data_IF_980487176954
#
_entry.id   IF_980487176954
#
_cell.length_a   1.000
_cell.length_b   1.000
_cell.length_c   1.000
_cell.angle_alpha   90.00
_cell.angle_beta   90.00
_cell.angle_gamma   90.00
#
_symmetry.space_group_name_H-M   'P 1'
#
loop_
_entity.id
_entity.type
_entity.pdbx_description
1 polymer ?
#
# COMPACT_ATOMS: atom_id res chain seq x y z
N UNK A 1 21.41 -15.86 1.73
CA UNK A 1 20.44 -14.47 1.54
C UNK A 1 19.33 -14.96 1.08
N UNK A 2 18.01 -14.10 2.03
CA UNK A 2 17.00 -14.84 1.47
C UNK A 2 16.49 -14.28 0.11
N UNK A 3 16.14 -14.58 -0.97
CA UNK A 3 15.43 -14.77 -2.19
C UNK A 3 14.28 -13.95 -2.26
N UNK A 4 13.39 -15.13 -0.98
CA UNK A 4 12.08 -14.41 -1.37
C UNK A 4 11.10 -14.94 0.10
N UNK A 5 10.59 -14.12 0.88
CA UNK A 5 9.37 -14.63 1.86
C UNK A 5 7.72 -14.72 1.76
N UNK A 6 7.19 -16.23 1.33
CA UNK A 6 5.45 -15.36 1.40
C UNK A 6 5.05 -16.08 2.26
N UNK A 7 4.66 -15.87 3.66
CA UNK A 7 4.53 -16.52 4.81
C UNK A 7 2.83 -16.78 5.16
N UNK A 8 2.63 -16.29 4.07
CA UNK A 8 0.50 -16.14 3.86
C UNK A 8 -0.16 -17.17 2.78
N UNK A 9 -0.74 -17.57 3.37
CA UNK A 9 -1.50 -18.71 2.45
C UNK A 9 -2.46 -17.64 1.74
N UNK A 10 -2.54 -17.57 0.37
CA UNK A 10 -3.42 -16.85 -0.70
C UNK A 10 -4.76 -17.72 -1.13
N UNK A 11 -5.92 -17.24 -0.85
CA UNK A 11 -6.93 -17.43 -1.01
C UNK A 11 -7.98 -16.40 -2.25
N UNK A 12 -8.88 -16.95 -2.84
CA UNK A 12 -9.54 -16.41 -3.47
C UNK A 12 -11.19 -16.79 -3.22
N UNK A 13 -12.02 -15.95 -2.92
CA UNK A 13 -13.62 -15.88 -3.57
C UNK A 13 -14.37 -15.25 -4.09
N UNK A 14 -15.19 -15.35 -4.74
CA UNK A 14 -16.39 -14.26 -5.62
C UNK A 14 -17.24 -13.76 -4.40
N UNK A 15 -17.20 -13.91 -3.40
CA UNK A 15 -18.30 -12.99 -2.60
C UNK A 15 -17.88 -13.08 -1.04
N UNK A 16 -18.36 -12.53 -0.27
CA UNK A 16 -17.82 -12.10 0.92
C UNK A 16 -18.78 -13.93 1.93
N UNK A 17 -19.86 -14.30 1.46
CA UNK A 17 -20.94 -14.62 1.62
C UNK A 17 -20.53 -16.04 1.34
N UNK A 18 -19.91 -16.64 0.37
CA UNK A 18 -18.93 -17.58 -0.07
C UNK A 18 -17.87 -17.72 1.24
N UNK A 19 -16.56 -16.28 1.08
CA UNK A 19 -15.49 -16.73 2.34
C UNK A 19 -15.94 -17.15 3.60
N UNK A 20 -17.05 -16.18 4.44
CA UNK A 20 -18.06 -16.36 5.26
C UNK A 20 -18.45 -17.56 5.58
N UNK A 21 -18.87 -18.45 4.81
CA UNK A 21 -19.11 -19.92 4.81
C UNK A 21 -17.83 -21.12 4.61
N UNK A 22 -17.33 -20.88 3.93
CA UNK A 22 -16.05 -21.31 3.72
C UNK A 22 -14.88 -21.21 4.67
N UNK A 23 -14.71 -20.27 5.41
CA UNK A 23 -13.95 -20.32 6.62
C UNK A 23 -15.08 -19.85 7.98
N UNK A 24 -15.83 -20.61 8.05
CA UNK A 24 -16.59 -20.53 9.00
C UNK A 24 -16.85 -19.57 10.16
N UNK A 25 -17.47 -18.46 9.54
CA UNK A 25 -17.07 -17.57 10.64
C UNK A 25 -18.33 -17.52 11.26
N UNK A 26 -17.58 -17.24 12.95
CA UNK A 26 -18.36 -17.49 14.20
C UNK A 26 -18.08 -16.53 15.39
N UNK A 27 -18.28 -16.42 16.52
CA UNK A 27 -18.45 -16.24 17.48
C UNK A 27 -17.23 -15.92 18.33
N UNK A 28 -15.88 -16.45 17.72
CA UNK A 28 -14.53 -16.32 18.10
C UNK A 28 -13.63 -15.34 17.55
N UNK A 29 -14.72 -15.21 16.15
CA UNK A 29 -13.81 -14.51 15.40
C UNK A 29 -13.79 -12.55 15.64
N UNK A 30 -12.61 -12.15 15.61
CA UNK A 30 -13.41 -10.38 15.60
C UNK A 30 -12.59 -10.20 14.49
N UNK A 31 -13.61 -9.36 14.18
CA UNK A 31 -13.88 -8.91 12.55
C UNK A 31 -13.88 -7.38 12.67
N UNK A 32 -12.60 -6.61 12.54
CA UNK A 32 -12.08 -5.31 11.92
C UNK A 32 -12.41 -4.84 10.46
N UNK A 33 -13.78 -3.80 10.70
CA UNK A 33 -13.88 -3.54 9.50
C UNK A 33 -14.39 -2.25 9.74
N UNK A 34 -14.71 -1.23 8.78
CA UNK A 34 -15.76 -0.11 8.82
C UNK A 34 -17.35 -0.36 8.22
N UNK A 35 -17.57 0.57 8.45
CA UNK A 35 -19.55 0.57 8.77
C UNK A 35 -20.05 -0.02 7.29
N UNK A 36 -19.61 0.87 6.10
CA UNK A 36 -19.86 0.79 5.04
C UNK A 36 -19.40 -0.92 4.38
N UNK A 37 -18.34 -1.57 4.39
CA UNK A 37 -18.26 -3.10 4.46
C UNK A 37 -19.21 -3.77 5.05
N UNK A 38 -19.34 -3.67 6.61
CA UNK A 38 -19.84 -4.10 7.46
C UNK A 38 -21.57 -4.49 6.79
N UNK A 39 -22.16 -3.11 6.94
CA UNK A 39 -23.57 -3.25 6.52
C UNK A 39 -23.79 -3.12 4.98
N UNK A 40 -22.75 -3.03 3.65
CA UNK A 40 -23.23 -3.22 2.60
C UNK A 40 -22.79 -5.03 2.41
N UNK A 41 -22.11 -5.79 2.95
CA UNK A 41 -21.77 -7.17 3.10
C UNK A 41 -21.70 -8.54 3.69
N UNK A 42 -22.17 -7.80 5.11
CA UNK A 42 -21.99 -8.83 6.33
C UNK A 42 -22.81 -8.96 6.88
N UNK A 43 -23.65 -7.58 7.47
CA UNK A 43 -24.84 -7.50 8.44
C UNK A 43 -25.81 -8.13 8.07
N UNK A 44 -25.97 -8.59 6.77
CA UNK A 44 -27.24 -9.78 5.92
C UNK A 44 -26.84 -11.13 6.55
N UNK A 45 -25.66 -11.43 6.72
CA UNK A 45 -25.35 -12.76 6.86
C UNK A 45 -25.34 -13.46 8.28
N UNK A 46 -25.98 -12.10 8.82
CA UNK A 46 -26.18 -12.60 10.42
C UNK A 46 -25.24 -13.58 11.22
N UNK A 47 -24.18 -12.99 10.94
CA UNK A 47 -22.97 -14.27 11.74
C UNK A 47 -22.83 -13.56 13.01
N UNK A 48 -22.35 -14.79 13.60
CA UNK A 48 -22.28 -14.05 15.22
C UNK A 48 -20.82 -13.66 15.88
N UNK A 49 -19.99 -13.20 14.52
CA UNK A 49 -18.87 -12.72 15.12
C UNK A 49 -18.58 -11.43 15.80
N UNK A 50 -17.59 -11.04 16.53
CA UNK A 50 -17.41 -9.90 17.25
C UNK A 50 -16.93 -8.62 16.04
N UNK A 51 -17.87 -7.67 16.00
CA UNK A 51 -17.04 -6.52 14.64
C UNK A 51 -17.08 -5.67 15.74
N UNK A 52 -15.48 -5.23 15.64
CA UNK A 52 -15.38 -3.86 15.88
C UNK A 52 -14.97 -2.69 14.65
N UNK A 53 -16.15 -1.65 14.37
CA UNK A 53 -16.00 -0.90 13.53
C UNK A 53 -14.93 0.47 13.64
N UNK A 54 -14.14 0.45 12.96
CA UNK A 54 -13.37 1.40 12.72
C UNK A 54 -14.18 3.26 12.51
N UNK A 55 -15.28 3.12 12.14
CA UNK A 55 -16.13 4.32 12.46
C UNK A 55 -16.27 5.02 13.75
N UNK A 56 -16.07 3.97 14.76
CA UNK A 56 -16.44 4.42 16.41
C UNK A 56 -15.15 5.66 16.72
N UNK A 57 -13.67 5.10 16.21
CA UNK A 57 -12.49 5.82 16.77
C UNK A 57 -12.37 6.86 15.32
N UNK A 58 -13.02 7.20 14.61
CA UNK A 58 -12.85 8.26 13.65
C UNK A 58 -11.43 9.03 12.91
N UNK A 59 -11.05 7.74 12.45
CA UNK A 59 -9.63 7.88 11.77
C UNK A 59 -9.53 7.57 10.43
N UNK A 60 -8.54 8.57 9.70
CA UNK A 60 -8.52 8.32 8.46
C UNK A 60 -7.09 7.54 8.48
N UNK A 61 -5.87 8.04 9.43
CA UNK A 61 -5.10 6.89 8.96
C UNK A 61 -4.37 6.71 10.89
N UNK A 62 -4.22 5.29 11.10
CA UNK A 62 -4.09 4.98 12.25
C UNK A 62 -2.60 5.55 13.44
N UNK A 63 -3.05 6.02 14.31
CA UNK A 63 -2.25 6.44 15.04
C UNK A 63 -2.06 5.36 16.35
N UNK A 64 -0.87 6.19 17.24
CA UNK A 64 -0.67 5.27 18.41
C UNK A 64 -2.15 5.13 19.48
N UNK A 65 -2.52 6.50 19.93
CA UNK A 65 -3.47 6.46 20.83
C UNK A 65 -4.68 5.97 20.60
N UNK A 66 -5.08 5.77 19.00
CA UNK A 66 -6.57 4.89 18.29
C UNK A 66 -6.21 3.45 19.04
N UNK A 67 -5.25 2.70 18.39
CA UNK A 67 -4.81 1.74 18.45
C UNK A 67 -4.88 0.72 20.11
N UNK A 68 -4.19 2.14 20.60
CA UNK A 68 -4.21 1.59 21.99
C UNK A 68 -6.04 1.82 22.91
N UNK A 69 -6.49 2.75 22.25
CA UNK A 69 -7.66 2.89 22.40
C UNK A 69 -9.16 1.62 22.19
N UNK A 70 -8.74 0.62 20.85
CA UNK A 70 -8.69 -0.32 20.49
C UNK A 70 -8.34 -1.45 21.36
N UNK A 71 -7.47 -1.65 21.45
CA UNK A 71 -6.96 -3.14 22.23
C UNK A 71 -7.63 -2.67 23.71
N UNK A 72 -7.95 -1.46 24.39
CA UNK A 72 -8.94 -1.61 25.37
C UNK A 72 -10.21 -2.05 25.63
N UNK A 73 -11.15 -1.73 24.58
CA UNK A 73 -12.35 -2.18 23.92
C UNK A 73 -12.65 -3.92 23.78
N UNK A 74 -11.66 -3.85 22.95
CA UNK A 74 -11.05 -5.85 22.90
C UNK A 74 -10.85 -6.63 24.04
N UNK A 75 -10.18 -5.84 24.86
CA UNK A 75 -9.60 -6.61 25.86
C UNK A 75 -10.15 -7.87 26.99
N UNK A 76 -11.87 -7.69 26.80
CA UNK A 76 -12.62 -8.74 27.52
C UNK A 76 -13.31 -9.52 26.64
N UNK A 77 -13.01 -9.25 24.83
CA UNK A 77 -13.64 -10.30 23.71
C UNK A 77 -12.89 -11.31 24.10
N UNK A 78 -13.37 -12.12 24.00
CA UNK A 78 -12.87 -13.93 24.01
C UNK A 78 -12.69 -14.63 22.41
N UNK A 79 -11.78 -14.38 21.59
CA UNK A 79 -11.66 -14.61 20.10
C UNK A 79 -10.69 -15.19 20.33
N UNK A 80 -10.42 -16.01 19.02
CA UNK A 80 -8.92 -17.19 18.21
C UNK A 80 -8.18 -16.31 17.09
N UNK A 81 -9.22 -15.69 16.35
CA UNK A 81 -8.73 -15.34 15.07
C UNK A 81 -9.33 -13.08 14.99
N UNK A 82 -8.64 -12.79 14.38
CA UNK A 82 -8.54 -11.36 13.69
C UNK A 82 -9.26 -11.63 12.41
N UNK A 83 -9.91 -11.14 11.91
CA UNK A 83 -10.44 -10.81 10.38
C UNK A 83 -10.05 -9.04 9.92
N UNK A 84 -9.40 -8.74 9.50
CA UNK A 84 -9.05 -7.48 9.17
C UNK A 84 -9.93 -7.37 7.60
N UNK A 85 -10.91 -6.61 7.31
CA UNK A 85 -11.42 -6.38 6.00
C UNK A 85 -11.56 -4.83 6.12
N UNK A 86 -10.84 -4.56 4.55
CA UNK A 86 -10.72 -2.86 4.78
C UNK A 86 -9.35 -2.43 4.12
N UNK A 87 -9.35 -1.19 3.36
CA UNK A 87 -8.13 -0.81 3.21
C UNK A 87 -6.90 -0.53 4.09
N UNK A 88 -5.62 -0.08 3.57
CA UNK A 88 -4.30 -0.69 4.29
C UNK A 88 -4.30 -0.05 5.77
N UNK A 89 -5.55 1.17 6.02
CA UNK A 89 -5.08 1.96 7.66
C UNK A 89 -6.32 0.54 8.54
N UNK A 90 -6.98 0.05 7.70
CA UNK A 90 -7.58 -1.15 8.81
C UNK A 90 -6.90 -2.53 8.75
N UNK A 91 -6.05 -2.84 7.78
CA UNK A 91 -5.16 -3.67 7.63
C UNK A 91 -4.29 -3.64 8.11
N UNK A 92 -3.70 -3.02 8.71
CA UNK A 92 -1.75 -2.46 9.12
C UNK A 92 -2.42 -2.48 10.54
N UNK A 93 -3.70 -1.90 11.23
CA UNK A 93 -4.37 -2.04 12.74
C UNK A 93 -4.88 -3.48 12.84
N UNK A 94 -5.45 -4.47 11.98
CA UNK A 94 -5.57 -6.11 12.09
C UNK A 94 -4.44 -6.51 12.17
N UNK A 95 -3.33 -6.18 11.49
CA UNK A 95 -2.11 -6.69 12.14
C UNK A 95 -1.92 -7.01 13.53
N UNK A 96 -1.74 -5.65 14.12
CA UNK A 96 -1.66 -5.35 15.42
C UNK A 96 -2.52 -6.30 16.49
N UNK A 97 -3.49 -6.06 15.92
CA UNK A 97 -4.89 -6.40 17.05
C UNK A 97 -4.44 -8.36 17.28
N UNK A 98 -3.60 -8.88 16.24
CA UNK A 98 -3.48 -10.02 16.22
C UNK A 98 -1.89 -10.59 17.35
N UNK A 99 -1.27 -9.77 17.87
CA UNK A 99 -0.61 -9.74 18.68
C UNK A 99 -1.05 -9.48 20.06
N UNK A 100 -0.32 -10.29 21.06
CA UNK A 100 -0.55 -10.48 22.57
C UNK A 100 0.05 -9.54 23.15
N UNK A 101 -0.92 -9.16 24.36
CA UNK A 101 -0.35 -7.94 25.58
C UNK A 101 0.34 -6.50 25.09
N UNK A 102 -0.54 -6.13 24.10
CA UNK A 102 0.34 -5.23 23.65
C UNK A 102 -0.47 -3.98 24.80
N UNK A 103 0.01 -3.29 25.79
CA UNK A 103 -0.40 -2.24 26.13
C UNK A 103 -0.17 -0.48 25.94
N UNK A 104 1.01 -0.50 25.03
CA UNK A 104 1.10 0.39 24.33
C UNK A 104 1.48 0.77 23.26
N UNK A 105 1.12 0.74 22.11
CA UNK A 105 1.24 1.01 20.96
C UNK A 105 2.64 2.00 20.38
N UNK A 106 2.99 2.25 20.81
CA UNK A 106 4.18 3.33 21.08
C UNK A 106 5.50 2.54 21.41
N UNK A 107 5.70 2.15 22.67
CA UNK A 107 6.61 0.85 22.91
C UNK A 107 6.85 -0.04 22.27
N UNK A 108 5.68 -0.95 21.39
CA UNK A 108 5.53 -1.88 20.29
C UNK A 108 6.29 -1.09 19.58
N UNK A 109 6.14 0.11 18.91
CA UNK A 109 6.83 0.39 17.54
C UNK A 109 8.27 0.63 18.16
N UNK A 110 8.60 0.87 19.21
CA UNK A 110 10.04 1.47 19.65
C UNK A 110 10.87 0.32 19.87
N UNK A 111 10.06 -0.78 19.87
CA UNK A 111 10.36 -2.07 20.28
C UNK A 111 10.97 -2.58 21.67
N UNK A 112 10.27 -1.72 22.44
CA UNK A 112 10.22 -1.72 24.62
C UNK A 112 9.25 -2.81 24.53
N UNK A 113 8.38 -3.28 23.80
CA UNK A 113 7.71 -4.36 24.49
C UNK A 113 8.17 -5.44 22.93
N UNK A 114 7.92 -7.36 23.64
CA UNK A 114 7.92 -8.27 22.83
C UNK A 114 6.97 -8.64 21.93
N UNK A 115 7.27 -8.98 20.93
CA UNK A 115 6.71 -9.02 19.98
C UNK A 115 6.06 -10.19 19.58
N UNK A 116 4.78 -10.58 19.77
CA UNK A 116 4.36 -11.83 20.10
C UNK A 116 3.05 -12.29 19.54
N UNK A 117 3.18 -12.99 18.72
CA UNK A 117 1.73 -13.33 17.76
C UNK A 117 1.61 -14.40 18.71
N UNK A 118 -0.49 -14.05 19.26
CA UNK A 118 -1.25 -15.07 19.41
C UNK A 118 -2.43 -15.29 19.11
N UNK A 119 -3.24 -14.42 17.90
CA UNK A 119 -4.15 -14.91 17.29
C UNK A 119 -3.98 -15.34 15.86
N UNK A 120 -4.41 -16.08 15.06
CA UNK A 120 -4.68 -16.31 13.47
C UNK A 120 -5.29 -14.89 13.09
N UNK A 121 -4.29 -14.77 11.80
CA UNK A 121 -4.66 -13.38 11.36
C UNK A 121 -5.23 -13.79 10.16
N UNK A 122 -6.26 -13.04 9.56
CA UNK A 122 -6.79 -13.13 8.10
C UNK A 122 -6.76 -11.65 7.74
N UNK A 123 -6.27 -10.98 6.47
CA UNK A 123 -6.15 -10.24 6.23
C UNK A 123 -6.98 -10.10 4.66
N UNK A 124 -8.11 -8.99 4.50
CA UNK A 124 -9.10 -9.03 3.10
C UNK A 124 -9.20 -7.43 2.82
N UNK A 125 -7.80 -7.41 2.08
CA UNK A 125 -8.46 -6.23 1.09
C UNK A 125 -9.63 -5.61 0.83
N UNK A 126 -9.46 -4.62 0.44
CA UNK A 126 -11.06 -3.49 -0.15
C UNK A 126 -10.40 -2.56 -1.09
N UNK A 127 -9.20 -2.66 -1.51
CA UNK A 127 -8.34 -1.54 -2.18
C UNK A 127 -7.46 -2.43 -2.84
N UNK A 128 -6.84 -2.21 -4.18
CA UNK A 128 -5.75 -3.01 -5.21
C UNK A 128 -4.70 -1.68 -4.80
N UNK A 129 -4.24 -1.67 -3.97
CA UNK A 129 -2.66 -0.48 -4.26
C UNK A 129 -2.17 -0.96 -2.82
N UNK A 130 -2.17 -1.66 -1.55
CA UNK A 130 -1.45 -1.72 -0.57
C UNK A 130 -0.63 -3.05 -0.40
N UNK A 131 -0.99 -3.88 -0.99
CA UNK A 131 -0.46 -5.36 -0.73
C UNK A 131 -0.45 -5.71 0.57
N UNK A 132 -1.02 -5.08 1.39
CA UNK A 132 -0.87 -5.18 3.07
C UNK A 132 -0.95 -7.03 3.39
N UNK A 133 -1.88 -7.59 2.66
CA UNK A 133 -2.34 -9.27 3.28
C UNK A 133 -1.30 -9.63 3.04
N UNK A 134 -0.12 -9.45 2.43
CA UNK A 134 1.02 -10.52 2.27
C UNK A 134 2.18 -9.68 2.70
N UNK A 135 2.39 -8.83 3.20
CA UNK A 135 3.62 -7.83 4.26
C UNK A 135 3.62 -7.63 5.35
N UNK A 136 4.79 -8.13 6.17
CA UNK A 136 4.54 -8.10 7.06
C UNK A 136 5.17 -6.53 7.68
N UNK A 137 4.50 -5.52 7.74
CA UNK A 137 4.65 -4.09 7.77
C UNK A 137 3.61 -3.58 8.36
N UNK A 138 3.23 -2.71 9.97
CA UNK A 138 2.38 -1.60 9.79
C UNK A 138 2.85 -0.67 9.84
N UNK A 139 2.12 0.19 9.09
CA UNK A 139 2.55 2.09 9.58
C UNK A 139 1.46 2.43 10.41
N UNK A 140 1.99 3.35 11.63
CA UNK A 140 1.48 3.94 12.56
C UNK A 140 2.41 5.54 12.87
N UNK A 141 1.14 6.45 13.16
CA UNK A 141 1.33 7.27 13.46
C UNK A 141 1.64 7.42 14.90
N UNK A 142 2.90 8.05 15.63
CA UNK A 142 3.58 8.33 17.07
C UNK A 142 3.00 9.51 17.12
N UNK A 143 2.02 10.37 17.99
CA UNK A 143 1.33 11.38 17.87
C UNK A 143 2.26 12.31 18.04
N UNK A 144 2.55 11.80 19.36
CA UNK A 144 3.57 12.53 20.61
C UNK A 144 5.51 12.93 20.06
N UNK A 145 5.67 12.49 19.08
CA UNK A 145 6.68 12.60 18.38
C UNK A 145 6.49 13.31 16.92
N UNK A 146 4.89 13.67 15.94
CA UNK A 146 4.68 13.78 14.89
C UNK A 146 5.35 13.37 13.98
N UNK A 147 5.06 11.43 14.04
CA UNK A 147 5.93 11.22 12.95
C UNK A 147 5.34 9.94 12.62
N UNK A 148 5.10 8.75 11.33
CA UNK A 148 4.70 7.82 10.88
C UNK A 148 5.84 7.04 11.21
N UNK A 149 5.51 5.92 12.43
CA UNK A 149 6.82 4.53 11.83
C UNK A 149 6.13 3.51 11.39
N UNK A 150 7.34 2.42 10.91
CA UNK A 150 6.59 1.36 10.60
C UNK A 150 7.81 0.75 11.37
N UNK A 151 6.76 -0.63 11.44
CA UNK A 151 6.73 -1.84 12.65
C UNK A 151 6.80 -3.00 11.29
N UNK A 152 8.10 -3.77 10.47
CA UNK A 152 8.73 -4.84 9.84
C UNK A 152 8.97 -5.55 10.56
N UNK A 153 8.04 -6.88 10.95
CA UNK A 153 8.91 -8.40 11.77
C UNK A 153 7.70 -9.63 11.26
N UNK A 154 8.03 -10.08 11.10
CA UNK A 154 7.06 -11.67 10.54
C UNK A 154 6.31 -12.06 11.43
N UNK A 155 5.66 -11.73 12.49
CA UNK A 155 4.80 -12.00 13.99
C UNK A 155 3.35 -11.15 12.70
N UNK A 156 3.64 -10.18 11.94
CA UNK A 156 2.96 -8.95 11.59
C UNK A 156 2.14 -10.06 9.95
N UNK A 157 3.11 -10.83 9.33
CA UNK A 157 2.43 -11.64 8.32
C UNK A 157 0.89 -12.22 8.55
N UNK A 158 0.06 -12.23 7.79
CA UNK A 158 -1.34 -12.92 7.89
C UNK A 158 -1.13 -14.29 7.64
N UNK A 159 -1.64 -14.72 8.12
CA UNK A 159 -1.98 -16.36 8.10
C UNK A 159 -2.75 -16.87 6.70
N UNK A 160 -3.79 -15.62 6.27
CA UNK A 160 -4.24 -16.01 5.15
C UNK A 160 -4.36 -14.51 4.86
N UNK A 161 -4.22 -14.01 3.53
CA UNK A 161 -4.71 -13.38 2.34
C UNK A 161 -5.56 -13.77 1.79
N UNK A 162 -6.84 -12.92 1.51
CA UNK A 162 -8.14 -13.69 1.20
C UNK A 162 -8.41 -11.90 -0.27
N UNK A 163 -8.52 -12.68 -1.13
CA UNK A 163 -9.14 -11.74 -2.06
C UNK A 163 -10.28 -11.68 -2.66
N UNK A 164 -11.48 -11.03 -2.54
CA UNK A 164 -12.24 -10.90 -2.88
C UNK A 164 -13.27 -9.62 -3.70
N UNK A 165 -12.81 -9.93 -4.64
CA UNK A 165 -13.44 -8.42 -6.12
C UNK A 165 -14.71 -7.86 -5.44
N UNK A 166 -15.71 -8.37 -5.10
CA UNK A 166 -16.75 -7.88 -4.76
C UNK A 166 -16.54 -6.96 -3.71
N UNK A 167 -15.87 -6.98 -2.73
CA UNK A 167 -15.67 -5.79 -1.76
C UNK A 167 -14.88 -4.58 -2.26
N UNK A 168 -14.37 -4.58 -3.33
CA UNK A 168 -13.79 -3.80 -4.18
C UNK A 168 -14.49 -2.85 -4.87
N UNK A 169 -15.95 -3.40 -5.26
CA UNK A 169 -16.33 -2.82 -7.04
C UNK A 169 -17.39 -1.99 -6.06
N UNK A 170 -17.17 -1.05 -4.50
CA UNK A 170 -17.88 0.02 -4.35
C UNK A 170 -16.92 0.85 -4.03
N UNK A 171 -15.73 0.47 -4.32
CA UNK A 171 -14.41 1.82 -4.02
C UNK A 171 -15.20 3.10 -5.34
N UNK A 172 -14.89 4.28 -4.62
CA UNK A 172 -14.88 5.41 -5.75
C UNK A 172 -13.60 5.40 -6.74
N UNK A 173 -14.41 5.71 -8.06
CA UNK A 173 -13.08 6.14 -8.92
C UNK A 173 -11.80 6.46 -9.11
N UNK A 174 -12.38 7.42 -8.37
CA UNK A 174 -10.98 8.35 -7.81
C UNK A 174 -9.98 7.42 -6.93
N UNK A 175 -10.42 7.01 -5.86
CA UNK A 175 -9.63 5.83 -4.92
C UNK A 175 -9.33 4.60 -5.59
N UNK A 176 -9.88 4.12 -6.53
CA UNK A 176 -9.61 2.98 -7.61
C UNK A 176 -8.04 3.32 -8.17
N UNK A 177 -8.62 4.06 -8.98
CA UNK A 177 -6.89 4.97 -9.54
C UNK A 177 -5.81 5.16 -9.13
N UNK A 178 -5.81 6.11 -7.81
CA UNK A 178 -5.01 6.37 -6.60
C UNK A 178 -4.51 4.97 -5.88
N UNK A 179 -5.12 4.50 -5.46
CA UNK A 179 -4.69 2.80 -5.06
C UNK A 179 -3.77 1.97 -5.92
N UNK A 180 -4.74 1.75 -7.40
CA UNK A 180 -3.46 1.15 -8.51
C UNK A 180 -2.76 1.98 -8.65
N UNK A 181 -2.18 2.93 -8.95
CA UNK A 181 -1.49 3.64 -9.27
C UNK A 181 -0.28 3.40 -8.53
N UNK A 182 -0.51 2.95 -6.61
CA UNK A 182 0.36 3.37 -5.83
C UNK A 182 0.84 1.70 -5.93
N UNK A 183 -0.11 0.34 -6.29
CA UNK A 183 0.22 -0.57 -6.87
C UNK A 183 1.14 -0.99 -7.94
N UNK A 184 1.17 0.05 -8.70
CA UNK A 184 1.99 0.36 -10.04
C UNK A 184 3.60 0.33 -9.56
N UNK A 185 3.69 1.56 -8.57
CA UNK A 185 4.98 2.13 -8.06
C UNK A 185 5.16 1.16 -6.98
N UNK A 186 4.59 0.39 -6.33
CA UNK A 186 5.16 -0.38 -5.51
C UNK A 186 5.85 -1.78 -6.21
N UNK A 187 5.32 -2.11 -7.53
CA UNK A 187 6.07 -2.86 -8.52
C UNK A 187 7.25 -2.54 -8.99
N UNK A 188 7.34 -1.09 -9.52
CA UNK A 188 8.32 -0.22 -10.24
C UNK A 188 9.51 -0.21 -9.03
N UNK A 189 9.64 0.05 -7.95
CA UNK A 189 10.05 1.04 -7.02
C UNK A 189 11.03 -0.96 -6.39
N UNK A 190 9.75 -1.67 -6.00
CA UNK A 190 10.60 -3.35 -5.94
C UNK A 190 10.88 -3.57 -6.77
N UNK A 191 11.24 -4.13 -8.57
CA UNK A 191 11.81 -4.12 -8.98
C UNK A 191 13.33 -3.23 -9.36
N UNK A 192 13.19 -2.22 -9.09
CA UNK A 192 14.31 -1.01 -9.34
C UNK A 192 15.20 -1.32 -8.09
N UNK A 193 14.53 -2.00 -6.63
CA UNK A 193 15.47 -2.02 -5.73
C UNK A 193 16.87 -2.45 -5.55
N UNK A 194 17.87 -2.30 -5.00
CA UNK A 194 18.87 -3.57 -5.19
C UNK A 194 18.76 -4.84 -4.15
N UNK A 195 17.81 -4.65 -3.65
CA UNK A 195 17.26 -6.00 -2.69
C UNK A 195 16.51 -6.98 -3.39
N UNK A 196 16.25 -6.66 -4.77
CA UNK A 196 15.20 -7.34 -5.72
C UNK A 196 15.88 -8.64 -6.15
N UNK A 197 15.08 -9.40 -6.12
CA UNK A 197 15.77 -11.04 -6.80
C UNK A 197 15.04 -11.47 -8.04
N UNK A 198 15.74 -12.57 -8.68
CA UNK A 198 14.43 -12.74 -10.03
C UNK A 198 13.07 -13.54 -9.70
N UNK A 199 13.19 -13.70 -8.02
CA UNK A 199 11.64 -14.21 -7.90
C UNK A 199 11.11 -12.76 -7.36
N UNK A 200 11.74 -11.72 -6.67
CA UNK A 200 10.72 -10.45 -6.54
C UNK A 200 10.06 -9.89 -8.30
N UNK A 201 11.27 -10.22 -9.23
CA UNK A 201 11.14 -9.32 -10.42
C UNK A 201 9.72 -10.13 -11.40
N UNK A 202 9.42 -11.46 -10.93
CA UNK A 202 8.49 -12.59 -11.29
C UNK A 202 7.11 -11.60 -11.24
N UNK A 203 6.92 -11.19 -10.19
CA UNK A 203 5.86 -10.82 -9.71
C UNK A 203 5.99 -9.23 -9.93
N UNK A 204 7.02 -8.36 -10.08
CA UNK A 204 6.48 -6.81 -9.99
C UNK A 204 6.32 -6.94 -12.28
N UNK A 205 6.78 -7.56 -12.47
CA UNK A 205 6.78 -7.70 -13.87
C UNK A 205 4.99 -8.06 -14.74
N UNK A 206 4.42 -9.04 -13.73
CA UNK A 206 3.27 -9.34 -13.58
C UNK A 206 2.43 -8.41 -13.20
N UNK A 207 2.68 -7.68 -12.35
CA UNK A 207 2.11 -6.53 -11.36
C UNK A 207 1.74 -5.60 -12.37
N UNK A 208 2.89 -5.09 -12.83
CA UNK A 208 2.99 -4.16 -13.93
C UNK A 208 2.27 -4.47 -14.84
N UNK A 209 2.27 -5.23 -15.92
CA UNK A 209 1.74 -5.51 -16.87
C UNK A 209 -0.03 -6.04 -16.62
N UNK A 210 -0.08 -6.33 -15.87
CA UNK A 210 -1.58 -6.29 -15.24
C UNK A 210 -2.03 -5.01 -15.20
N UNK A 211 -1.83 -4.33 -14.94
CA UNK A 211 -2.24 -2.85 -14.30
C UNK A 211 -2.41 -1.73 -15.58
N UNK A 212 -0.60 -1.80 -16.32
CA UNK A 212 -1.16 -1.39 -16.93
C UNK A 212 -1.98 -1.50 -18.58
N UNK A 213 -1.98 -2.83 -18.41
CA UNK A 213 -3.21 -3.34 -19.69
C UNK A 213 -4.33 -3.30 -18.96
N UNK A 214 -4.80 -3.16 -17.94
CA UNK A 214 -5.81 -2.61 -17.52
C UNK A 214 -6.62 -1.51 -17.87
N UNK A 215 -5.23 -0.43 -17.83
CA UNK A 215 -5.54 0.96 -17.85
C UNK A 215 -5.95 1.41 -19.16
N UNK A 216 -5.26 0.76 -20.20
CA UNK A 216 -5.42 0.74 -21.58
C UNK A 216 -7.25 0.40 -21.79
N UNK A 217 -7.32 -0.79 -20.79
CA UNK A 217 -9.16 -1.26 -21.37
C UNK A 217 -9.51 -0.42 -20.62
N UNK A 218 -9.52 0.33 -19.59
CA UNK A 218 -10.29 1.18 -19.17
C UNK A 218 -10.34 2.57 -19.73
N UNK A 219 -9.32 3.05 -20.28
CA UNK A 219 -9.63 4.05 -21.25
C UNK A 219 -10.07 3.69 -22.70
N UNK A 220 -10.14 2.60 -23.37
CA UNK A 220 -10.81 2.78 -24.18
C UNK A 220 -12.23 2.14 -24.45
N UNK A 221 -12.67 1.31 -23.08
CA UNK A 221 -14.34 0.91 -22.94
C UNK A 221 -14.68 1.60 -21.68
N UNK A 222 -14.36 2.58 -20.81
CA UNK A 222 -15.00 3.51 -19.76
C UNK A 222 -14.90 3.41 -18.34
N UNK A 223 -15.21 3.64 -17.18
CA UNK A 223 -14.76 3.66 -16.27
C UNK A 223 -15.89 2.41 -15.65
N UNK A 224 -17.18 2.24 -16.01
CA UNK A 224 -17.77 1.22 -15.58
C UNK A 224 -16.89 -0.07 -16.13
N UNK A 225 -16.29 -0.13 -16.89
CA UNK A 225 -15.61 -1.48 -16.95
C UNK A 225 -14.53 -2.09 -15.72
N UNK A 226 -14.01 -1.24 -15.20
CA UNK A 226 -13.54 -1.28 -14.00
C UNK A 226 -13.86 -3.05 -13.27
N UNK A 227 -15.38 -2.76 -12.84
CA UNK A 227 -16.43 -3.56 -12.36
C UNK A 227 -15.92 -5.16 -13.01
N UNK A 228 -15.74 -5.52 -14.35
CA UNK A 228 -15.21 -6.24 -15.56
C UNK A 228 -14.04 -7.08 -14.69
N UNK A 229 -13.29 -5.87 -14.37
CA UNK A 229 -11.78 -6.13 -14.12
C UNK A 229 -11.15 -6.23 -13.15
N UNK A 230 -12.31 -6.27 -11.85
CA UNK A 230 -11.29 -6.06 -10.49
C UNK A 230 -10.52 -7.06 -9.58
N UNK A 231 -11.19 -8.29 -10.14
CA UNK A 231 -10.31 -9.18 -9.88
C UNK A 231 -8.89 -9.29 -10.32
N UNK A 232 -8.30 -8.61 -11.50
CA UNK A 232 -7.09 -8.53 -12.18
C UNK A 232 -6.49 -7.50 -11.14
N UNK A 233 -6.77 -6.17 -11.13
CA UNK A 233 -6.15 -5.34 -10.40
C UNK A 233 -5.70 -5.74 -8.67
N UNK A 234 -6.77 -6.54 -8.38
CA UNK A 234 -6.96 -7.17 -6.87
C UNK A 234 -5.36 -8.06 -6.92
N UNK A 235 -5.57 -8.97 -7.64
CA UNK A 235 -4.33 -9.93 -8.00
C UNK A 235 -3.02 -9.07 -8.31
N UNK A 236 -3.06 -8.38 -9.39
CA UNK A 236 -1.92 -7.50 -9.47
C UNK A 236 -1.55 -6.32 -8.10
N UNK A 237 -2.36 -5.81 -7.38
CA UNK A 237 -1.90 -5.75 -6.02
C UNK A 237 -1.40 -6.83 -5.37
N UNK A 238 -1.71 -7.81 -5.19
CA UNK A 238 -0.99 -8.86 -4.52
C UNK A 238 0.09 -8.97 -4.90
N UNK A 239 0.32 -8.82 -6.11
CA UNK A 239 1.48 -9.28 -6.66
C UNK A 239 2.57 -8.61 -6.31
N UNK A 240 2.25 -7.00 -6.92
CA UNK A 240 2.91 -5.72 -5.92
C UNK A 240 3.61 -6.08 -4.49
N UNK A 241 2.74 -6.19 -4.04
CA UNK A 241 2.68 -6.65 -1.98
C UNK A 241 3.87 -7.87 -1.90
N UNK A 242 3.81 -8.65 -2.66
CA UNK A 242 5.15 -10.19 -2.74
C UNK A 242 6.17 -8.70 -3.19
N UNK A 243 6.22 -8.59 -4.23
CA UNK A 243 7.17 -7.87 -4.86
C UNK A 243 8.03 -7.04 -3.99
N UNK A 244 7.33 -5.95 -3.31
CA UNK A 244 7.92 -5.24 -2.46
C UNK A 244 8.10 -4.91 -0.87
N UNK A 245 7.30 -6.23 -0.47
CA UNK A 245 7.82 -6.58 0.71
C UNK A 245 8.72 -7.64 0.77
N UNK A 246 9.34 -7.87 0.09
CA UNK A 246 10.66 -8.62 0.12
C UNK A 246 11.67 -8.05 -0.67
N UNK A 247 11.53 -6.82 -1.53
CA UNK A 247 12.86 -5.86 -1.90
C UNK A 247 12.78 -4.46 -1.52
N UNK A 248 11.87 -3.75 -1.03
CA UNK A 248 11.21 -2.60 -0.54
C UNK A 248 11.28 -1.66 -1.44
N UNK A 249 10.57 -0.41 -0.89
CA UNK A 249 10.41 0.62 -1.91
C UNK A 249 11.41 2.09 -1.63
N UNK A 250 11.40 2.81 -2.18
CA UNK A 250 12.79 3.83 -2.71
C UNK A 250 12.10 5.01 -2.75
N UNK A 251 12.54 5.87 -3.63
CA UNK A 251 12.66 7.38 -3.65
C UNK A 251 11.21 8.00 -3.74
N UNK A 252 10.48 7.26 -4.54
CA UNK A 252 8.63 7.72 -4.79
C UNK A 252 8.21 7.40 -3.48
N UNK A 253 8.47 6.61 -2.67
CA UNK A 253 7.67 6.62 -1.63
C UNK A 253 8.52 7.89 -0.48
N UNK A 254 9.73 7.34 -0.42
CA UNK A 254 10.24 8.65 0.72
C UNK A 254 10.28 10.29 0.43
N UNK A 255 10.17 10.72 -0.79
CA UNK A 255 9.83 11.64 -1.40
C UNK A 255 8.26 12.47 -1.25
N UNK A 256 7.40 11.52 -0.91
CA UNK A 256 5.82 11.74 -0.69
C UNK A 256 5.17 12.09 0.25
N UNK A 257 6.21 11.45 1.62
CA UNK A 257 5.94 11.14 2.69
C UNK A 257 5.70 12.74 3.49
N UNK A 258 6.24 13.61 2.85
CA UNK A 258 5.89 14.72 3.87
C UNK A 258 4.90 15.61 3.11
N UNK A 259 4.52 14.89 1.89
CA UNK A 259 3.12 15.75 1.11
C UNK A 259 2.08 15.15 1.93
N UNK A 260 2.02 13.93 1.67
CA UNK A 260 1.18 12.77 2.92
C UNK A 260 0.85 13.54 4.59
N UNK A 261 2.30 13.69 5.24
CA UNK A 261 2.39 13.83 6.55
C UNK A 261 1.77 15.50 6.78
N UNK A 262 2.24 16.46 5.66
CA UNK A 262 1.54 17.92 6.39
C UNK A 262 0.34 18.54 5.44
N UNK A 263 -0.11 17.79 4.17
CA UNK A 263 -1.00 17.82 3.42
C UNK A 263 -2.14 17.45 3.93
N UNK A 264 -1.87 16.32 4.40
CA UNK A 264 -3.42 14.94 4.18
C UNK A 264 -3.30 14.79 3.20
N UNK A 265 -2.57 14.72 1.85
CA UNK A 265 -3.01 13.66 0.74
C UNK A 265 -2.60 12.36 0.88
N UNK A 266 -4.00 11.72 0.36
CA UNK A 266 -3.68 10.07 0.73
C UNK A 266 -2.30 9.55 -0.30
N UNK A 267 -2.42 8.75 0.82
CA UNK A 267 -1.04 7.85 0.01
C UNK A 267 -0.36 7.76 -1.50
N UNK A 268 -1.60 7.20 -2.06
CA UNK A 268 -1.12 6.76 -3.65
C UNK A 268 -1.63 7.98 -4.39
N UNK A 269 -2.35 9.02 -3.75
CA UNK A 269 -2.32 10.05 -4.48
C UNK A 269 -0.77 10.70 -4.41
N UNK A 270 -0.52 11.38 -3.14
CA UNK A 270 1.14 11.57 -2.88
C UNK A 270 2.20 11.12 -3.45
N UNK A 271 2.04 9.63 -3.48
CA UNK A 271 2.92 8.65 -4.39
C UNK A 271 2.64 8.98 -5.64
N UNK A 272 2.06 8.81 -6.42
CA UNK A 272 1.78 9.33 -7.77
C UNK A 272 2.45 10.81 -8.34
N UNK A 273 2.52 12.13 -7.52
CA UNK A 273 3.22 13.03 -8.08
C UNK A 273 4.32 13.06 -8.14
N UNK A 274 5.06 12.26 -7.42
CA UNK A 274 6.60 11.78 -7.54
C UNK A 274 7.32 10.88 -8.83
N UNK A 275 6.04 9.93 -9.20
CA UNK A 275 6.32 8.59 -9.82
C UNK A 275 7.73 8.74 -11.11
N UNK A 276 7.13 10.22 -12.14
CA UNK A 276 7.46 10.43 -13.59
C UNK A 276 8.85 11.14 -13.11
N UNK A 277 8.91 11.90 -11.88
CA UNK A 277 10.66 12.69 -12.09
C UNK A 277 11.42 11.83 -11.48
N UNK A 278 10.84 10.68 -10.84
CA UNK A 278 12.32 9.76 -9.95
C UNK A 278 12.07 8.91 -11.04
N UNK A 279 11.67 8.24 -11.63
CA UNK A 279 12.24 7.55 -13.04
C UNK A 279 13.08 8.27 -13.95
N UNK A 280 12.79 9.59 -14.14
CA UNK A 280 12.95 10.46 -15.37
C UNK A 280 15.04 10.83 -14.62
N UNK A 281 14.86 10.91 -13.20
CA UNK A 281 16.25 10.89 -12.46
C UNK A 281 16.92 9.90 -12.91
N UNK A 282 16.54 8.48 -12.30
CA UNK A 282 16.94 7.40 -12.12
C UNK A 282 17.38 6.95 -13.93
N UNK A 283 16.86 7.19 -14.95
CA UNK A 283 17.18 7.36 -16.53
C UNK A 283 18.38 8.06 -16.34
N UNK A 284 18.28 9.44 -15.88
CA UNK A 284 19.28 10.64 -16.33
C UNK A 284 20.92 9.76 -15.79
N UNK A 285 20.96 9.48 -14.82
CA UNK A 285 21.87 8.79 -13.89
C UNK A 285 22.44 7.76 -13.78
N UNK A 286 21.52 7.05 -14.49
CA UNK A 286 21.88 5.29 -14.50
C UNK A 286 21.23 4.46 -15.74
N UNK A 287 21.21 5.21 -16.81
CA UNK A 287 20.08 4.95 -17.94
C UNK A 287 20.37 2.74 -18.13
N UNK A 288 20.94 2.35 -17.78
CA UNK A 288 21.75 1.20 -18.12
C UNK A 288 20.86 0.18 -16.89
N UNK A 289 21.23 -1.48 -17.10
CA UNK A 289 20.58 -2.31 -16.26
C UNK A 289 19.60 -1.93 -15.82
N UNK A 290 18.44 -2.40 -14.62
CA UNK A 290 16.92 -2.74 -14.35
C UNK A 290 15.98 -1.23 -14.74
N UNK A 291 16.93 -0.30 -14.87
CA UNK A 291 15.65 0.77 -15.71
C UNK A 291 15.60 0.65 -17.02
N UNK A 292 16.27 0.14 -17.84
CA UNK A 292 16.87 -0.20 -18.91
C UNK A 292 15.45 -1.23 -19.69
N UNK A 293 15.76 -2.09 -18.26
CA UNK A 293 14.67 -3.55 -18.82
C UNK A 293 13.28 -3.05 -18.07
N UNK A 294 12.60 -2.16 -17.16
CA UNK A 294 11.73 -1.75 -17.12
C UNK A 294 11.27 -0.63 -18.35
N UNK A 295 12.23 0.20 -18.76
CA UNK A 295 11.90 0.81 -19.80
C UNK A 295 10.71 0.08 -20.98
N UNK A 296 12.36 -0.80 -21.45
CA UNK A 296 12.01 -2.23 -22.52
C UNK A 296 9.85 -2.63 -22.11
N UNK A 297 10.08 -2.98 -21.30
CA UNK A 297 8.76 -3.75 -20.37
C UNK A 297 7.53 -2.98 -20.60
N UNK A 298 7.85 -1.52 -20.21
CA UNK A 298 6.39 -0.78 -19.97
C UNK A 298 6.12 -0.15 -21.44
N UNK A 299 7.18 0.56 -22.52
CA UNK A 299 7.27 0.66 -23.48
C UNK A 299 6.60 -0.37 -24.42
N UNK A 300 6.79 -1.89 -24.10
CA UNK A 300 5.86 -2.74 -24.95
C UNK A 300 4.82 -3.22 -24.90
N UNK A 301 4.04 -2.68 -23.40
CA UNK A 301 2.72 -3.10 -23.31
C UNK A 301 1.84 -1.34 -23.40
N UNK A 302 2.76 -0.28 -23.29
CA UNK A 302 1.80 0.81 -23.78
C UNK A 302 1.92 1.10 -25.32
N UNK A 303 2.72 0.52 -25.73
CA UNK A 303 2.82 0.60 -27.56
C UNK A 303 3.75 1.77 -27.91
N UNK A 304 4.60 1.95 -26.94
CA UNK A 304 5.31 3.84 -26.75
C UNK A 304 7.08 2.53 -27.47
N UNK A 305 7.56 4.20 -28.34
CA UNK A 305 9.37 3.80 -27.96
C UNK A 305 9.61 4.44 -26.87
N UNK A 306 10.82 3.44 -26.93
CA UNK A 306 11.75 3.19 -25.41
C UNK A 306 12.45 4.64 -24.97
N UNK A 307 12.48 5.54 -25.89
CA UNK A 307 12.83 7.28 -25.72
C UNK A 307 11.82 7.95 -24.98
N UNK A 308 10.10 7.53 -25.58
CA UNK A 308 9.34 8.47 -25.52
C UNK A 308 8.56 7.78 -24.00
N UNK A 309 9.22 6.49 -23.43
CA UNK A 309 8.33 5.61 -22.35
C UNK A 309 7.64 6.35 -21.47
N UNK A 310 8.70 7.34 -20.22
CA UNK A 310 8.24 8.09 -19.57
C UNK A 310 7.47 9.28 -19.60
N UNK A 311 7.12 9.75 -20.94
CA UNK A 311 5.89 10.74 -21.20
C UNK A 311 5.24 9.82 -21.88
N UNK A 312 4.98 9.25 -22.33
CA UNK A 312 3.51 8.23 -22.73
C UNK A 312 3.13 7.81 -21.75
N UNK A 313 3.72 7.12 -20.74
CA UNK A 313 3.17 6.53 -19.32
C UNK A 313 2.55 7.80 -18.59
N UNK A 314 3.48 8.92 -18.47
CA UNK A 314 2.29 10.14 -17.55
C UNK A 314 1.25 10.35 -18.36
N UNK A 315 1.06 10.30 -19.90
CA UNK A 315 0.38 10.46 -20.71
C UNK A 315 -1.05 9.67 -20.51
N UNK A 316 -0.49 8.31 -20.20
CA UNK A 316 -1.35 7.33 -19.86
C UNK A 316 -2.69 7.24 -18.72
N UNK A 317 -1.60 7.52 -17.62
CA UNK A 317 -1.64 7.84 -16.21
C UNK A 317 -2.41 9.38 -15.87
N UNK A 318 -2.74 10.33 -16.62
CA UNK A 318 -3.36 11.22 -17.30
C UNK A 318 -4.31 11.37 -17.64
N UNK A 319 -4.55 10.54 -18.25
CA UNK A 319 -6.09 10.23 -19.05
C UNK A 319 -6.64 9.38 -18.36
N UNK A 320 -6.58 8.63 -17.02
CA UNK A 320 -6.77 8.16 -15.82
C UNK A 320 -7.41 9.09 -14.96
N UNK A 321 -6.67 9.83 -14.50
CA UNK A 321 -6.47 10.82 -13.83
C UNK A 321 -5.48 12.18 -13.73
N UNK A 322 -5.73 13.70 -13.66
CA UNK A 322 -4.13 14.03 -13.62
C UNK A 322 -3.59 14.45 -12.50
N UNK A 323 -2.37 14.60 -12.88
CA UNK A 323 -1.39 14.76 -11.94
C UNK A 323 -1.42 16.31 -11.76
N UNK A 324 -1.23 16.39 -10.56
CA UNK A 324 -1.18 17.98 -9.96
C UNK A 324 0.28 18.62 -9.44
N UNK A 325 0.45 19.97 -9.58
CA UNK A 325 1.56 20.42 -9.17
C UNK A 325 1.62 20.45 -7.39
N UNK A 326 2.69 20.53 -6.95
CA UNK A 326 2.96 20.11 -5.55
C UNK A 326 2.70 21.71 -4.59
N UNK A 327 2.25 22.49 -5.97
CA UNK A 327 1.58 23.88 -5.02
C UNK A 327 0.39 23.95 -5.33
N UNK A 328 -0.37 23.14 -5.99
CA UNK A 328 -2.49 22.74 -5.87
C UNK A 328 -2.49 22.15 -4.54
N UNK A 329 -1.71 21.81 -3.45
CA UNK A 329 -1.86 20.99 -2.20
C UNK A 329 -1.31 22.59 -1.34
N UNK A 330 -0.87 23.29 -1.68
CA UNK A 330 -0.16 24.30 -0.82
C UNK A 330 0.38 24.37 -0.32
N UNK A 331 1.58 23.64 -0.84
CA UNK A 331 2.89 23.85 -0.61
C UNK A 331 3.71 24.87 -1.16
N UNK A 332 4.78 25.56 -0.06
CA UNK A 332 5.57 26.65 -0.75
C UNK A 332 6.71 26.37 -1.17
N UNK A 333 7.12 27.42 -1.97
CA UNK A 333 8.77 27.79 -2.08
C UNK A 333 9.50 26.88 -1.16
N UNK A 334 9.61 27.59 0.02
CA UNK A 334 10.18 27.37 0.99
C UNK A 334 10.14 26.27 2.02
N UNK A 335 9.84 25.22 1.39
CA UNK A 335 9.51 24.16 1.93
C UNK A 335 10.63 23.02 1.40
N UNK A 336 10.84 23.41 -0.51
CA UNK A 336 11.16 22.26 -0.58
C UNK A 336 12.45 21.78 -0.02
N UNK A 337 13.49 23.04 0.39
CA UNK A 337 15.10 22.40 1.44
C UNK A 337 14.21 21.69 2.75
N UNK A 338 13.35 22.27 3.36
CA UNK A 338 12.63 21.79 4.78
C UNK A 338 12.56 20.13 4.69
N UNK A 339 11.56 19.60 3.26
CA UNK A 339 11.26 18.18 2.94
C UNK A 339 12.70 17.59 2.52
N UNK A 340 13.29 18.22 1.80
CA UNK A 340 14.57 17.62 1.41
C UNK A 340 15.05 16.84 2.46
N UNK A 341 15.64 18.04 3.45
CA UNK A 341 16.43 17.47 4.47
C UNK A 341 15.55 16.60 5.39
N UNK A 342 14.52 17.01 5.62
CA UNK A 342 13.38 16.06 6.16
C UNK A 342 13.78 14.31 5.84
N UNK A 343 13.54 14.15 4.68
CA UNK A 343 13.18 13.10 3.34
C UNK A 343 15.21 12.48 3.77
N UNK A 344 16.17 13.36 3.72
CA UNK A 344 17.35 12.58 4.01
C UNK A 344 17.74 12.35 5.59
N UNK A 345 17.18 12.83 6.28
CA UNK A 345 17.45 12.61 7.80
C UNK A 345 15.94 11.32 8.13
N UNK A 346 14.90 11.32 7.95
CA UNK A 346 13.78 10.29 8.37
C UNK A 346 13.82 9.33 7.48
N UNK A 347 13.69 9.13 6.10
CA UNK A 347 13.64 8.43 5.53
C UNK A 347 14.39 7.51 4.93
N UNK A 348 15.95 7.57 5.75
CA UNK A 348 16.90 6.41 5.29
C UNK A 348 16.61 4.90 5.28
N UNK A 349 15.49 4.39 5.73
CA UNK A 349 15.47 2.90 5.58
C UNK A 349 14.33 3.06 3.86
N UNK A 350 13.89 3.91 3.52
CA UNK A 350 13.18 4.01 2.48
C UNK A 350 14.68 4.11 1.42
N UNK A 351 15.17 5.62 1.08
CA UNK A 351 16.51 5.91 0.27
C UNK A 351 17.91 4.45 0.23
N UNK A 352 18.08 3.99 1.10
CA UNK A 352 18.64 2.98 0.95
C UNK A 352 18.58 1.55 -0.10
N UNK A 353 16.99 1.64 -0.73
CA UNK A 353 16.51 0.81 -1.60
C UNK A 353 16.68 1.26 -2.87
N UNK A 354 17.26 2.35 -3.09
CA UNK A 354 16.87 3.38 -4.25
C UNK A 354 17.96 2.69 -5.30
N UNK A 355 17.42 2.70 -6.48
CA UNK A 355 18.39 2.50 -7.59
C UNK A 355 19.40 3.60 -8.46
N UNK A 356 19.26 4.61 -7.74
CA UNK A 356 20.12 5.36 -7.69
C UNK A 356 20.24 6.07 -6.63
N UNK A 357 21.34 6.39 -6.04
CA UNK A 357 21.82 6.98 -4.76
C UNK A 357 21.15 8.72 -4.37
N UNK A 358 20.49 9.30 -3.62
CA UNK A 358 20.02 10.78 -3.66
C UNK A 358 20.60 11.57 -2.93
N UNK A 359 21.29 12.63 -3.38
CA UNK A 359 21.61 13.39 -2.47
C UNK A 359 20.34 14.56 -2.24
N UNK A 360 20.45 15.36 -1.29
CA UNK A 360 20.02 16.55 -1.05
C UNK A 360 19.56 17.43 -1.73
N UNK A 361 20.31 17.67 -2.76
CA UNK A 361 20.19 18.71 -4.15
C UNK A 361 19.73 18.16 -5.19
N UNK A 362 19.30 16.17 -5.22
CA UNK A 362 18.66 15.94 -6.40
C UNK A 362 17.22 16.00 -5.97
N UNK A 363 17.09 15.85 -4.60
CA UNK A 363 15.72 15.75 -4.22
C UNK A 363 14.69 17.27 -4.02
N UNK A 364 15.99 18.48 -4.02
CA UNK A 364 15.46 19.64 -4.21
C UNK A 364 14.47 19.82 -5.45
N UNK A 365 16.10 19.60 -6.80
CA UNK A 365 15.69 19.67 -7.82
C UNK A 365 13.92 18.95 -8.27
N UNK A 366 14.11 17.60 -7.63
CA UNK A 366 12.41 16.91 -8.26
C UNK A 366 11.55 17.70 -7.47
N UNK A 367 11.94 18.00 -6.49
CA UNK A 367 10.44 19.15 -6.18
C UNK A 367 10.28 20.54 -6.64
N UNK A 368 11.26 20.75 -6.96
CA UNK A 368 10.98 21.93 -7.82
C UNK A 368 10.67 22.01 -8.95
N UNK A 369 11.13 20.73 -10.00
CA UNK A 369 10.53 20.39 -11.00
C UNK A 369 8.75 20.60 -10.97
N UNK A 370 8.22 19.53 -10.05
CA UNK A 370 7.08 19.01 -9.56
C UNK A 370 5.87 20.48 -9.24
N UNK A 371 6.99 21.82 -8.44
CA UNK A 371 6.24 22.65 -7.98
C UNK A 371 5.62 23.83 -8.73
#
# INVERSE_FOLDING_TARGET
MKLLSLNTEILGFDTSSEFAKELNLNEKDLVFTNRRIYEGSFKSLDLKCNYVLKDKYNFNEPNDEIIDEIFKDIKNIDFNRVIAIGGGSILDVGKLLALKDVDSTKKLFKRELPIIRDKELIIVPTTCGTGSEVTNISIVEIKSENTKLGLAVDELYADKGVLIPELCKTMPYKAFVYSSIDALIHSIEGFLSPNSTPYTDLFAFKAIEMILSGYKEIIEKGEEYINTIMDKFLIASNYAGIAFGNAGVGAVHALSYPLGGKYHVPHGEANYQFLMAVLNFYKKNNGDGKISELTKLISSIINAKEEDCYLELENLLNNLIRRKNLKEYGMTIDEIEKFSQSVMKNQQRLLKNNYVSMEIKDMEEIYKSLY
#
